data_IF_079489013119
#
_entry.id   IF_079489013119
#
_cell.length_a   1.000
_cell.length_b   1.000
_cell.length_c   1.000
_cell.angle_alpha   90.00
_cell.angle_beta   90.00
_cell.angle_gamma   90.00
#
_symmetry.space_group_name_H-M   'P 1'
#
loop_
_entity.id
_entity.type
_entity.pdbx_description
1 polymer ?
#
# COMPACT_ATOMS: atom_id res chain seq x y z
N UNK A 1 15.05 -0.53 -10.92
CA UNK A 1 14.28 -0.33 -11.34
C UNK A 1 12.48 -1.31 -11.70
N UNK A 2 11.48 -1.45 -10.75
CA UNK A 2 10.78 -2.30 -10.05
C UNK A 2 9.90 -2.76 -11.05
N UNK A 3 9.49 -3.90 -11.22
CA UNK A 3 8.81 -5.00 -11.85
C UNK A 3 7.89 -5.23 -11.05
N UNK A 4 5.99 -4.51 -11.25
CA UNK A 4 5.06 -5.51 -10.14
C UNK A 4 5.13 -6.66 -10.98
N UNK A 5 4.43 -7.73 -9.56
CA UNK A 5 3.75 -9.35 -10.13
C UNK A 5 2.68 -9.67 -9.11
N UNK A 6 1.50 -9.20 -9.42
CA UNK A 6 0.05 -9.59 -8.54
C UNK A 6 -0.32 -11.10 -9.27
N UNK A 7 -0.15 -11.63 -8.33
CA UNK A 7 -1.31 -13.12 -8.52
C UNK A 7 -2.12 -13.20 -7.81
N UNK A 8 -3.20 -13.06 -8.06
CA UNK A 8 -4.59 -13.12 -7.47
C UNK A 8 -5.00 -14.52 -7.33
N UNK A 9 -4.58 -15.22 -6.60
CA UNK A 9 -4.97 -16.71 -5.95
C UNK A 9 -6.19 -16.68 -5.14
N UNK A 10 -7.13 -16.93 -5.47
CA UNK A 10 -8.58 -17.67 -4.62
C UNK A 10 -8.35 -18.36 -4.78
N UNK A 11 -8.25 -19.64 -3.64
CA UNK A 11 -8.36 -21.02 -3.30
C UNK A 11 -7.49 -21.99 -3.37
N UNK A 12 -6.59 -22.49 -2.83
CA UNK A 12 -6.60 -24.09 -2.72
C UNK A 12 -7.29 -24.86 -3.09
N UNK A 13 -8.07 -25.33 -4.13
CA UNK A 13 -8.60 -26.58 -5.01
C UNK A 13 -7.65 -27.76 -5.88
N UNK A 14 -7.96 -28.39 -6.06
CA UNK A 14 -7.32 -29.46 -7.07
C UNK A 14 -8.01 -29.50 -8.23
N UNK A 15 -6.94 -29.83 -9.14
CA UNK A 15 -7.43 -30.87 -10.02
C UNK A 15 -7.05 -30.45 -11.30
N UNK A 16 -5.89 -31.12 -12.12
CA UNK A 16 -5.80 -31.67 -13.26
C UNK A 16 -5.24 -30.87 -14.96
N UNK A 17 -4.20 -30.63 -15.14
CA UNK A 17 -3.05 -30.98 -16.58
C UNK A 17 -3.90 -30.30 -17.47
N UNK A 18 -2.49 -30.03 -17.66
CA UNK A 18 -1.94 -29.76 -19.10
C UNK A 18 -0.67 -28.66 -19.37
N UNK A 19 0.74 -29.38 -19.71
CA UNK A 19 1.84 -28.90 -19.70
C UNK A 19 2.47 -27.39 -20.38
N UNK A 20 2.60 -26.03 -20.16
CA UNK A 20 3.97 -25.62 -20.73
C UNK A 20 5.06 -25.69 -20.06
N UNK A 21 6.08 -25.89 -20.34
CA UNK A 21 7.71 -25.92 -19.56
C UNK A 21 8.05 -24.26 -19.21
N UNK A 22 7.16 -23.39 -18.51
CA UNK A 22 8.11 -22.11 -17.76
C UNK A 22 8.57 -22.66 -16.42
N UNK A 23 10.26 -22.39 -16.27
CA UNK A 23 10.78 -23.03 -15.17
C UNK A 23 10.19 -22.20 -13.90
N UNK A 24 9.67 -22.54 -13.51
CA UNK A 24 8.74 -22.36 -12.23
C UNK A 24 10.38 -21.83 -10.62
N UNK A 25 10.66 -20.97 -10.76
CA UNK A 25 12.02 -20.75 -9.70
C UNK A 25 11.38 -20.54 -8.36
N UNK A 26 10.09 -21.24 -7.97
CA UNK A 26 9.63 -21.18 -6.67
C UNK A 26 10.10 -22.80 -5.75
N UNK A 27 10.71 -23.47 -6.31
CA UNK A 27 11.09 -24.62 -5.98
C UNK A 27 12.41 -25.16 -5.39
N UNK A 28 13.59 -23.98 -5.02
CA UNK A 28 14.91 -24.43 -4.31
C UNK A 28 15.46 -23.57 -2.69
N UNK A 29 14.56 -22.78 -2.95
CA UNK A 29 15.55 -21.89 -2.07
C UNK A 29 15.12 -21.50 -0.49
N UNK A 30 14.20 -22.11 0.13
CA UNK A 30 13.68 -22.22 1.47
C UNK A 30 14.53 -23.27 2.07
N UNK A 31 15.89 -22.43 3.10
CA UNK A 31 16.53 -22.94 3.65
C UNK A 31 17.60 -21.30 4.41
N UNK A 32 17.05 -20.93 5.28
CA UNK A 32 17.36 -19.97 6.01
C UNK A 32 16.78 -19.30 6.78
N UNK A 33 16.84 -19.17 8.57
CA UNK A 33 16.54 -17.70 9.24
C UNK A 33 16.36 -16.50 8.82
N UNK A 34 15.42 -15.98 8.78
CA UNK A 34 15.07 -14.90 8.27
C UNK A 34 15.67 -13.73 9.26
N UNK A 35 16.21 -12.13 8.96
CA UNK A 35 16.05 -11.04 10.37
C UNK A 35 14.60 -10.75 10.41
N UNK A 36 14.56 -10.07 11.74
CA UNK A 36 13.52 -10.01 12.31
C UNK A 36 13.46 -8.53 12.10
N UNK A 37 11.99 -7.96 11.36
CA UNK A 37 11.85 -6.39 10.73
C UNK A 37 11.58 -5.85 12.12
N UNK A 38 12.06 -4.44 12.28
CA UNK A 38 12.10 -4.05 13.66
C UNK A 38 11.18 -4.05 14.95
N UNK A 39 11.34 -4.73 15.64
CA UNK A 39 9.99 -5.04 16.45
C UNK A 39 9.03 -3.89 17.04
N UNK A 40 9.82 -2.63 16.86
CA UNK A 40 8.39 -1.56 17.68
C UNK A 40 7.79 -0.99 16.52
N UNK A 41 7.96 -1.38 15.54
CA UNK A 41 6.77 -0.71 14.55
C UNK A 41 5.54 -1.62 14.47
N UNK A 42 5.75 -2.96 15.15
CA UNK A 42 4.56 -4.17 14.92
C UNK A 42 4.35 -4.31 15.85
N UNK A 43 4.76 -3.84 16.80
CA UNK A 43 4.30 -3.86 18.40
C UNK A 43 3.22 -2.89 18.80
N UNK A 44 3.61 -1.17 17.98
CA UNK A 44 2.52 -0.05 17.93
C UNK A 44 1.43 -0.56 17.44
N UNK A 45 1.54 -1.49 16.23
CA UNK A 45 0.50 -1.69 15.30
C UNK A 45 -0.42 -2.47 15.94
N UNK A 46 0.42 -3.54 16.67
CA UNK A 46 -0.75 -4.63 17.05
C UNK A 46 -1.20 -4.75 18.55
N UNK A 47 -0.55 -3.70 19.36
CA UNK A 47 -1.43 -3.19 20.77
C UNK A 47 -2.29 -2.57 20.07
N UNK A 48 -2.49 -1.66 19.13
CA UNK A 48 -3.93 -0.59 19.05
C UNK A 48 -4.98 -1.39 18.69
N UNK A 49 -4.97 -2.76 17.90
CA UNK A 49 -5.79 -3.39 17.23
C UNK A 49 -6.59 -3.86 18.03
N UNK A 50 -6.39 -4.27 19.62
CA UNK A 50 -6.51 -5.22 20.07
C UNK A 50 -7.82 -4.23 21.32
N UNK A 51 -7.79 -3.16 21.05
CA UNK A 51 -9.13 -2.87 21.84
C UNK A 51 -10.15 -2.17 21.59
N UNK A 52 -10.53 -2.09 20.02
CA UNK A 52 -11.94 -2.28 19.68
C UNK A 52 -12.27 -0.69 19.07
N UNK A 53 -11.82 0.54 19.51
CA UNK A 53 -11.36 1.83 18.81
C UNK A 53 -10.22 2.01 18.24
N UNK A 54 -10.62 2.10 16.75
CA UNK A 54 -9.77 2.12 15.77
C UNK A 54 -8.44 2.90 16.03
N UNK A 55 -7.25 2.47 15.39
CA UNK A 55 -5.85 3.22 15.63
C UNK A 55 -6.43 4.59 15.17
N UNK A 56 -5.30 5.91 16.47
CA UNK A 56 -5.59 6.70 16.31
C UNK A 56 -5.35 7.40 14.68
N UNK A 57 -4.47 6.69 13.73
CA UNK A 57 -4.32 6.78 12.22
C UNK A 57 -5.18 6.40 11.45
N UNK A 58 -6.28 5.47 11.80
CA UNK A 58 -7.37 5.14 11.25
C UNK A 58 -8.81 5.94 11.83
N UNK A 59 -8.49 6.64 12.49
CA UNK A 59 -9.76 8.14 13.37
C UNK A 59 -9.34 9.17 12.27
N UNK A 60 -7.42 9.57 12.16
CA UNK A 60 -7.66 10.99 11.84
C UNK A 60 -7.37 10.64 9.84
N UNK A 61 -7.15 9.05 9.46
CA UNK A 61 -7.41 9.12 8.19
C UNK A 61 -8.88 9.22 7.51
N UNK A 62 -9.97 8.83 8.36
CA UNK A 62 -11.22 8.59 7.76
C UNK A 62 -11.90 9.87 7.89
N UNK A 63 -11.51 10.97 8.89
CA UNK A 63 -11.75 12.33 8.76
C UNK A 63 -11.37 13.51 7.36
N UNK A 64 -9.99 12.94 7.50
CA UNK A 64 -9.40 13.47 6.14
C UNK A 64 -9.93 13.06 4.91
N UNK A 65 -10.11 11.75 4.47
CA UNK A 65 -10.40 11.37 3.44
C UNK A 65 -12.13 11.79 3.49
N UNK A 66 -12.90 11.93 4.48
CA UNK A 66 -14.17 12.87 4.25
C UNK A 66 -13.90 14.42 3.92
N UNK A 67 -12.65 15.01 4.79
CA UNK A 67 -12.31 16.50 4.19
C UNK A 67 -11.91 16.44 2.98
N UNK A 68 -11.52 15.42 2.50
CA UNK A 68 -10.84 16.00 0.75
C UNK A 68 -11.80 15.23 0.01
N UNK A 69 -13.09 14.26 0.09
CA UNK A 69 -14.17 14.48 -0.53
C UNK A 69 -15.08 15.66 -1.07
N UNK A 70 -15.03 16.32 0.29
CA UNK A 70 -15.72 17.34 0.13
C UNK A 70 -15.08 18.60 -0.52
N UNK A 71 -13.62 18.55 -0.57
CA UNK A 71 -12.90 19.65 -1.18
C UNK A 71 -12.49 19.52 -2.77
N UNK A 72 -12.42 18.31 -3.15
CA UNK A 72 -11.71 17.77 -4.56
C UNK A 72 -13.14 16.47 -5.07
N UNK A 73 -12.95 16.77 -6.39
CA UNK A 73 -13.97 15.91 -7.22
C UNK A 73 -13.53 14.56 -7.99
N UNK A 74 -13.77 13.92 -7.98
CA UNK A 74 -13.67 12.18 -8.06
C UNK A 74 -12.36 12.20 -9.22
N UNK A 75 -12.53 13.30 -10.13
CA UNK A 75 -11.53 13.17 -11.62
C UNK A 75 -10.45 14.09 -10.79
N UNK A 76 -10.32 15.10 -9.94
CA UNK A 76 -9.16 15.60 -9.21
C UNK A 76 -8.27 14.20 -8.53
N UNK A 77 -8.87 13.03 -7.72
CA UNK A 77 -8.45 12.47 -6.65
C UNK A 77 -7.70 11.50 -7.83
N UNK A 78 -8.29 11.20 -9.23
CA UNK A 78 -7.92 9.92 -9.79
C UNK A 78 -6.11 11.02 -10.91
N UNK A 79 -6.46 12.20 -11.02
CA UNK A 79 -5.11 13.13 -11.53
C UNK A 79 -4.92 14.30 -10.94
N UNK A 80 -4.31 14.18 -9.38
CA UNK A 80 -3.82 15.31 -8.64
C UNK A 80 -3.03 16.10 -9.50
N UNK A 81 -3.41 17.20 -9.41
CA UNK A 81 -2.36 18.58 -10.03
C UNK A 81 -1.45 19.04 -8.46
N UNK A 82 -0.50 19.79 -8.33
CA UNK A 82 0.40 19.92 -7.12
C UNK A 82 -0.60 21.03 -6.60
N UNK A 83 -1.69 21.56 -7.00
CA UNK A 83 -2.44 22.30 -5.96
C UNK A 83 -3.39 21.56 -5.03
N UNK A 84 -3.60 20.34 -5.89
CA UNK A 84 -4.28 19.39 -5.02
C UNK A 84 -3.78 18.40 -3.94
N UNK A 85 -2.56 18.45 -4.33
CA UNK A 85 -1.63 17.60 -3.59
C UNK A 85 -1.24 18.51 -2.10
N UNK A 86 -0.67 19.33 -2.57
CA UNK A 86 -0.98 20.63 -1.58
C UNK A 86 -1.82 20.86 -0.39
N UNK A 87 -3.16 20.81 -1.37
CA UNK A 87 -4.44 21.08 -0.61
C UNK A 87 -4.83 19.90 0.33
N UNK A 88 -4.59 18.70 0.14
CA UNK A 88 -4.26 17.70 0.87
C UNK A 88 -3.56 17.47 1.55
N UNK A 89 -2.51 17.52 1.91
CA UNK A 89 -0.91 17.99 2.20
C UNK A 89 -1.44 19.09 3.76
N UNK A 90 -1.96 20.04 3.46
CA UNK A 90 -2.59 20.57 4.40
C UNK A 90 -3.67 20.44 5.21
N UNK A 91 -4.80 19.78 4.79
CA UNK A 91 -5.45 19.16 5.22
C UNK A 91 -5.42 18.00 6.14
N UNK A 92 -4.67 17.00 5.98
CA UNK A 92 -3.56 16.23 6.79
C UNK A 92 -3.03 16.93 8.14
N UNK A 93 -2.50 17.53 7.61
CA UNK A 93 -1.53 18.32 8.60
C UNK A 93 -2.24 19.26 9.61
N UNK A 94 -3.76 19.66 9.30
CA UNK A 94 -4.30 20.29 10.15
C UNK A 94 -5.28 19.23 11.12
N UNK A 95 -5.10 18.01 10.68
CA UNK A 95 -6.13 17.29 11.40
C UNK A 95 -5.39 16.41 12.33
N UNK A 96 -4.25 15.91 11.84
CA UNK A 96 -3.49 15.46 12.77
C UNK A 96 -2.83 16.42 14.33
N UNK A 97 -2.94 17.66 13.94
CA UNK A 97 -2.93 18.78 14.70
C UNK A 97 -4.23 18.83 15.29
N UNK A 98 -5.55 19.09 15.39
CA UNK A 98 -6.68 18.64 15.71
C UNK A 98 -6.55 17.26 16.59
N UNK A 99 -6.61 16.38 16.40
CA UNK A 99 -6.47 15.32 16.64
C UNK A 99 -5.60 15.01 17.91
N UNK A 100 -4.75 15.41 17.47
CA UNK A 100 -3.83 15.54 18.61
C UNK A 100 -4.17 16.00 20.01
N UNK A 101 -4.69 17.81 19.96
CA UNK A 101 -4.79 18.48 20.89
C UNK A 101 -6.24 18.02 21.48
N UNK A 102 -6.71 17.62 20.73
CA UNK A 102 -8.26 17.02 21.52
C UNK A 102 -7.91 15.73 22.24
N UNK A 103 -7.51 14.58 21.64
CA UNK A 103 -6.35 13.40 22.26
C UNK A 103 -6.04 14.02 23.87
N UNK A 104 -5.01 15.10 23.90
CA UNK A 104 -4.27 15.60 24.81
C UNK A 104 -5.49 16.15 26.20
N UNK A 105 -6.55 16.61 25.88
CA UNK A 105 -7.36 17.01 26.62
C UNK A 105 -8.20 16.64 27.37
N UNK A 106 -8.08 15.11 26.84
CA UNK A 106 -8.89 14.00 27.19
C UNK A 106 -8.24 12.93 27.79
N UNK A 107 -6.57 13.00 28.07
CA UNK A 107 -5.98 11.75 28.03
C UNK A 107 -5.55 10.76 27.42
N UNK A 108 -6.06 10.86 26.37
CA UNK A 108 -5.44 9.84 24.69
C UNK A 108 -4.80 9.60 24.65
N UNK A 109 -4.11 8.72 24.03
CA UNK A 109 -3.27 8.78 22.93
C UNK A 109 -3.22 9.35 22.24
N UNK A 110 -1.80 10.11 21.53
CA UNK A 110 -1.76 10.80 20.35
C UNK A 110 -1.02 10.18 19.39
N UNK A 111 -1.19 10.90 17.99
CA UNK A 111 -0.45 10.26 16.96
C UNK A 111 0.94 10.37 17.35
N UNK A 112 1.36 9.10 17.77
CA UNK A 112 2.94 9.21 18.03
C UNK A 112 3.62 8.81 16.57
N UNK A 113 4.78 9.51 16.56
CA UNK A 113 5.49 9.38 15.54
C UNK A 113 6.19 10.54 14.52
N UNK A 114 7.07 10.99 14.01
CA UNK A 114 6.91 11.81 12.85
C UNK A 114 5.66 12.41 12.37
N UNK A 115 5.62 13.81 12.18
CA UNK A 115 4.10 14.44 11.92
C UNK A 115 4.71 14.35 10.23
N UNK A 116 5.76 14.55 9.66
CA UNK A 116 5.69 14.56 8.20
C UNK A 116 6.03 13.36 7.43
N UNK A 117 6.25 12.14 8.48
CA UNK A 117 5.86 10.83 8.05
C UNK A 117 5.02 9.94 7.62
N UNK A 118 3.79 10.93 9.15
CA UNK A 118 2.68 9.93 8.96
C UNK A 118 2.03 11.46 7.79
N UNK A 119 1.91 12.53 8.26
CA UNK A 119 1.54 13.01 6.86
C UNK A 119 1.75 12.63 5.31
N UNK A 120 2.81 12.25 4.70
CA UNK A 120 3.31 11.35 3.84
C UNK A 120 2.36 10.38 3.50
N UNK A 121 2.83 9.04 4.50
CA UNK A 121 1.95 8.53 4.27
C UNK A 121 0.23 8.60 4.20
N UNK A 122 0.00 9.09 4.82
CA UNK A 122 -1.96 9.62 4.42
C UNK A 122 -1.99 10.36 3.28
N UNK A 123 -1.11 11.06 2.76
CA UNK A 123 -0.96 11.53 1.29
C UNK A 123 -0.95 10.46 0.42
N UNK A 124 -0.25 9.11 0.62
CA UNK A 124 0.26 8.32 -0.55
C UNK A 124 -0.79 7.34 -0.25
N UNK A 125 -1.69 7.10 0.71
CA UNK A 125 -3.16 6.46 1.06
C UNK A 125 -3.96 7.45 0.36
N UNK A 126 -4.17 8.50 0.20
CA UNK A 126 -5.17 9.23 -0.44
C UNK A 126 -5.16 9.67 -1.95
N UNK A 127 -3.99 10.19 -2.40
CA UNK A 127 -3.65 10.13 -3.27
C UNK A 127 -2.87 9.44 -4.85
N UNK A 128 -1.80 9.24 -3.47
CA UNK A 128 -0.60 8.02 -4.22
C UNK A 128 -1.10 6.30 -4.45
N UNK A 129 -0.26 5.97 -4.33
CA UNK A 129 -0.21 4.21 -4.57
C UNK A 129 -0.27 3.55 -3.24
N UNK A 130 -0.78 4.40 -1.99
CA UNK A 130 -0.75 3.72 -0.69
C UNK A 130 0.99 3.14 -0.58
N UNK A 131 0.53 1.89 -0.11
CA UNK A 131 2.02 1.72 0.43
C UNK A 131 2.85 0.74 -0.13
N UNK A 132 2.28 1.04 -1.37
CA UNK A 132 3.49 1.00 -2.57
C UNK A 132 4.30 1.58 -3.12
N UNK A 133 3.99 2.83 -2.57
CA UNK A 133 4.95 4.18 -3.16
C UNK A 133 6.38 3.84 -2.43
N UNK A 134 6.68 3.87 -1.06
CA UNK A 134 7.52 3.50 -0.52
C UNK A 134 8.57 2.95 -0.70
N UNK A 135 7.96 1.56 -1.87
CA UNK A 135 8.74 0.45 -2.72
C UNK A 135 9.17 0.85 -3.61
N UNK A 136 8.27 1.64 -4.29
CA UNK A 136 7.87 2.29 -5.69
C UNK A 136 9.57 2.95 -5.63
N UNK A 137 9.66 3.97 -5.03
CA UNK A 137 10.60 5.22 -4.60
C UNK A 137 12.35 4.59 -4.74
N UNK A 138 11.93 3.15 -3.93
CA UNK A 138 13.52 2.55 -3.66
C UNK A 138 13.98 2.15 -4.48
N UNK A 139 15.25 2.75 -5.65
CA UNK A 139 15.88 2.85 -6.37
C UNK A 139 16.66 1.51 -6.25
N UNK A 140 16.76 0.80 -5.08
CA UNK A 140 17.31 -0.67 -5.33
C UNK A 140 16.34 -1.68 -5.25
N UNK A 141 15.31 -1.50 -5.76
CA UNK A 141 14.34 -2.32 -6.10
C UNK A 141 14.19 -2.43 -7.63
N UNK A 142 13.95 -4.12 -7.70
CA UNK A 142 13.95 -3.92 -9.35
C UNK A 142 12.55 -5.15 -9.47
N UNK A 143 11.86 -6.02 -8.29
CA UNK A 143 10.65 -6.46 -8.95
C UNK A 143 9.80 -6.53 -7.20
N UNK A 144 8.56 -6.53 -7.39
CA UNK A 144 8.04 -6.26 -6.32
C UNK A 144 6.70 -7.34 -6.54
N UNK A 145 6.62 -8.60 -5.93
CA UNK A 145 5.37 -9.58 -6.06
C UNK A 145 4.82 -9.52 -4.85
N UNK A 146 3.74 -9.36 -5.43
CA UNK A 146 2.21 -9.02 -4.15
C UNK A 146 1.66 -10.70 -4.53
N UNK A 147 1.40 -11.24 -3.51
CA UNK A 147 0.37 -12.46 -3.18
C UNK A 147 -0.72 -11.86 -2.53
N UNK A 148 -0.62 -10.84 -1.65
CA UNK A 148 -2.07 -10.41 -1.08
C UNK A 148 -1.46 -9.19 -0.24
N UNK A 149 -2.59 -8.65 0.75
CA UNK A 149 -2.82 -7.46 1.28
C UNK A 149 -2.03 -7.48 2.36
N UNK A 150 -1.46 -8.23 2.99
CA UNK A 150 -0.40 -8.10 3.92
C UNK A 150 1.11 -8.18 3.90
N UNK A 151 2.09 -8.29 2.68
CA UNK A 151 3.24 -8.68 2.81
C UNK A 151 3.46 -8.73 1.20
N UNK A 152 4.63 -8.25 1.10
CA UNK A 152 4.66 -8.17 -0.47
C UNK A 152 6.44 -9.00 -0.49
N UNK A 153 6.72 -9.14 -1.47
CA UNK A 153 8.59 -9.58 -1.82
C UNK A 153 8.85 -8.61 -2.88
N UNK A 154 10.12 -8.54 -2.77
CA UNK A 154 11.17 -7.72 -3.42
C UNK A 154 12.28 -7.87 -3.71
N UNK A 155 12.35 -7.77 -4.95
CA UNK A 155 13.83 -7.96 -5.10
C UNK A 155 14.63 -7.05 -5.79
N UNK A 156 16.10 -6.97 -5.70
CA UNK A 156 17.10 -6.11 -6.21
C UNK A 156 18.25 -6.34 -5.68
N UNK A 157 19.00 -4.78 -5.43
CA UNK A 157 20.76 -5.31 -4.81
C UNK A 157 21.12 -6.06 -4.00
N UNK A 158 20.00 -6.44 -2.85
CA UNK A 158 19.82 -7.01 -1.75
C UNK A 158 19.86 -8.33 -1.85
N UNK A 159 19.19 -8.65 -2.92
CA UNK A 159 18.55 -10.15 -2.84
C UNK A 159 17.12 -10.42 -2.85
N UNK A 160 16.48 -11.26 -2.49
CA UNK A 160 15.19 -11.65 -2.43
C UNK A 160 14.72 -11.01 -1.09
N UNK A 161 13.83 -10.37 -0.76
CA UNK A 161 13.26 -9.91 0.79
C UNK A 161 12.44 -10.12 0.79
N UNK A 162 11.78 -10.38 1.79
CA UNK A 162 9.78 -10.19 2.10
C UNK A 162 9.39 -9.01 3.13
N UNK A 163 9.02 -7.87 2.46
CA UNK A 163 8.08 -6.88 3.35
C UNK A 163 7.18 -7.04 3.81
N UNK A 164 6.85 -6.84 5.02
CA UNK A 164 5.26 -6.28 6.05
C UNK A 164 4.95 -5.06 5.26
N UNK A 165 3.53 -5.28 4.32
CA UNK A 165 2.74 -4.33 3.92
C UNK A 165 1.60 -4.02 4.35
N UNK A 166 0.90 -3.16 4.63
CA UNK A 166 -0.70 -3.84 4.97
C UNK A 166 -1.70 -2.65 3.71
N UNK A 167 -1.78 -3.43 2.58
CA UNK A 167 -2.62 -2.76 1.89
C UNK A 167 -4.71 -3.12 2.27
N UNK A 168 -4.71 -3.73 3.50
CA UNK A 168 -6.03 -3.05 4.25
C UNK A 168 -6.54 -5.07 3.51
N UNK A 169 -7.67 -4.42 2.66
CA UNK A 169 -8.23 -5.34 2.35
C UNK A 169 -7.53 -6.15 0.64
N UNK A 170 -8.41 -6.82 0.26
CA UNK A 170 -8.07 -7.51 -1.27
C UNK A 170 -9.02 -6.07 -1.67
N UNK A 171 -10.06 -5.85 -1.41
CA UNK A 171 -10.14 -4.48 -2.36
C UNK A 171 -10.22 -3.25 -2.73
N UNK A 172 -9.05 -2.92 -1.16
CA UNK A 172 -8.32 -1.45 -1.53
C UNK A 172 -7.09 -1.95 -1.91
N UNK A 173 -6.32 -3.00 -2.00
CA UNK A 173 -5.23 -3.49 -2.77
C UNK A 173 -5.89 -3.42 -4.36
N UNK A 174 -7.11 -3.87 -5.04
CA UNK A 174 -7.66 -3.72 -6.12
C UNK A 174 -7.49 -2.45 -6.35
N UNK A 175 -8.66 -1.43 -5.56
CA UNK A 175 -8.01 0.08 -5.47
C UNK A 175 -7.06 1.06 -6.24
N UNK A 176 -5.90 0.34 -5.67
CA UNK A 176 -4.34 1.04 -5.57
C UNK A 176 -4.24 0.07 -7.35
N UNK A 177 -4.14 -0.65 -6.89
CA UNK A 177 -3.52 -1.50 -8.32
C UNK A 177 -4.43 -0.70 -9.86
N UNK A 178 -5.62 -0.73 -9.59
CA UNK A 178 -6.51 0.16 -10.70
C UNK A 178 -6.05 1.56 -10.95
N UNK A 179 -5.47 2.27 -9.82
CA UNK A 179 -5.42 3.55 -9.88
C UNK A 179 -3.79 3.77 -10.62
N UNK A 180 -3.07 2.65 -10.55
CA UNK A 180 -1.92 2.93 -11.22
C UNK A 180 -1.93 2.05 -12.73
N UNK A 181 -3.08 1.82 -12.96
CA UNK A 181 -3.23 1.58 -14.08
C UNK A 181 -4.02 2.49 -14.80
N UNK A 182 -4.73 3.25 -14.18
CA UNK A 182 -5.56 4.29 -14.79
C UNK A 182 -5.61 5.19 -15.86
N UNK A 183 -4.13 5.50 -15.97
CA UNK A 183 -2.96 6.09 -17.27
C UNK A 183 -2.82 5.55 -17.85
N UNK A 184 -2.64 4.33 -17.85
CA UNK A 184 -2.61 3.07 -19.37
C UNK A 184 -4.29 2.79 -19.81
N UNK A 185 -5.36 3.29 -19.21
CA UNK A 185 -6.90 2.31 -20.00
C UNK A 185 -7.15 1.29 -19.52
N UNK A 186 -6.43 0.61 -18.67
CA UNK A 186 -6.47 -0.89 -18.43
C UNK A 186 -6.88 -0.92 -16.94
N UNK A 187 -7.49 -2.07 -16.63
CA UNK A 187 -8.56 -2.19 -15.41
C UNK A 187 -7.75 -3.77 -14.63
N UNK A 188 -8.10 -3.92 -13.54
CA UNK A 188 -7.71 -4.91 -12.87
C UNK A 188 -9.39 -5.81 -12.05
N UNK A 189 -9.79 -6.64 -12.54
CA UNK A 189 -10.90 -7.40 -11.71
C UNK A 189 -10.76 -8.86 -11.45
N UNK A 190 -11.41 -9.17 -10.73
CA UNK A 190 -11.52 -10.47 -10.08
C UNK A 190 -12.14 -11.19 -11.02
N UNK A 191 -12.52 -11.05 -12.27
CA UNK A 191 -13.49 -12.13 -13.57
C UNK A 191 -12.27 -11.87 -14.54
N UNK A 192 -11.45 -11.28 -14.66
CA UNK A 192 -10.04 -11.25 -15.39
C UNK A 192 -9.07 -10.57 -14.74
N UNK A 193 -7.88 -11.46 -14.28
CA UNK A 193 -7.03 -11.10 -13.85
C UNK A 193 -5.81 -10.33 -14.15
N UNK A 194 -5.86 -11.11 -15.53
CA UNK A 194 -4.53 -10.53 -16.24
C UNK A 194 -4.59 -9.38 -16.92
N UNK A 195 -3.15 -8.98 -16.60
CA UNK A 195 -2.83 -7.19 -17.70
C UNK A 195 -1.14 -7.12 -17.36
N UNK A 196 -1.04 -6.74 -18.28
CA UNK A 196 0.51 -6.53 -18.64
C UNK A 196 0.97 -5.01 -18.99
N UNK A 197 1.51 -4.01 -18.19
CA UNK A 197 1.12 -2.48 -18.42
C UNK A 197 3.02 -2.09 -17.78
N UNK A 198 2.94 -1.01 -18.54
CA UNK A 198 3.59 0.08 -18.11
C UNK A 198 3.00 0.94 -16.94
N UNK A 199 3.47 1.57 -16.00
CA UNK A 199 2.86 3.14 -15.30
C UNK A 199 3.93 4.09 -15.79
N UNK A 200 2.80 5.06 -15.06
CA UNK A 200 3.58 6.66 -15.06
C UNK A 200 4.55 6.63 -14.65
N UNK A 201 5.40 6.26 -13.79
CA UNK A 201 6.92 5.97 -13.66
C UNK A 201 7.76 5.32 -14.55
N UNK A 202 7.09 4.40 -15.36
CA UNK A 202 8.24 3.67 -16.32
C UNK A 202 8.16 2.00 -15.80
N UNK A 203 7.48 1.88 -14.73
CA UNK A 203 7.46 0.72 -13.89
C UNK A 203 6.78 -0.50 -15.30
N UNK A 204 6.76 -1.54 -14.75
CA UNK A 204 6.18 -2.85 -15.35
C UNK A 204 5.39 -3.58 -14.27
N UNK A 205 3.40 -3.61 -14.73
CA UNK A 205 2.79 -4.20 -13.61
C UNK A 205 2.43 -5.61 -14.71
N UNK A 206 2.56 -6.46 -13.82
CA UNK A 206 1.57 -7.62 -14.05
C UNK A 206 0.64 -8.22 -13.11
N UNK A 207 -0.36 -8.62 -13.61
CA UNK A 207 -1.24 -9.62 -13.02
C UNK A 207 -1.71 -10.37 -14.39
#
# INVERSE_FOLDING_TARGET
>A
MPYIDYSANPSNSAAGGAAHPQKNPQKEFFGGELPIVSQRVQEVLSAEAARGEGSPFDIVMEQVREKVRQSLTPAQLERPSGEDKALVLRLILEEIERFNRHAESYGRPTLQGDREEIARQMLYSILGLGPLEPLLEDETIEDIYINGPAEVIVTGEKGVEIRPVDFGTPEMLMEILNRALAPTGRRLDFQSPTVDAQLSDGSRLRA
#
